data_IF_647719193121
#
_entry.id   IF_647719193121
#
_cell.length_a   1.000
_cell.length_b   1.000
_cell.length_c   1.000
_cell.angle_alpha   90.00
_cell.angle_beta   90.00
_cell.angle_gamma   90.00
#
_symmetry.space_group_name_H-M   'P 1'
#
loop_
_entity.id
_entity.type
_entity.pdbx_description
1 polymer ?
#
# COMPACT_ATOMS: atom_id res chain seq x y z
N UNK A 1 13.15 11.74 18.42
CA UNK A 1 13.28 13.02 18.71
C UNK A 1 12.72 13.38 17.77
N UNK A 2 12.72 13.12 16.26
CA UNK A 2 11.76 13.02 14.81
C UNK A 2 10.48 12.28 15.09
N UNK A 3 10.72 11.36 15.05
CA UNK A 3 9.00 10.24 15.39
C UNK A 3 8.26 10.90 16.44
N UNK A 4 8.63 11.76 16.84
CA UNK A 4 7.68 12.18 18.21
C UNK A 4 7.46 13.50 17.70
N UNK A 5 8.16 14.71 17.16
CA UNK A 5 7.52 15.98 17.22
C UNK A 5 6.33 16.01 16.15
N UNK A 6 5.63 15.66 16.15
CA UNK A 6 4.06 15.46 15.58
C UNK A 6 3.64 17.35 15.57
N UNK A 7 4.59 18.55 15.92
CA UNK A 7 4.21 19.57 15.79
C UNK A 7 5.13 20.35 14.72
N UNK A 8 5.94 19.59 14.11
CA UNK A 8 6.34 19.60 12.88
C UNK A 8 6.64 18.79 12.25
N UNK A 9 5.24 18.96 11.29
CA UNK A 9 4.84 17.59 10.86
C UNK A 9 6.05 17.73 8.83
N UNK A 10 6.52 18.70 8.83
CA UNK A 10 8.18 18.21 7.96
C UNK A 10 9.10 17.62 8.77
N UNK A 11 9.60 18.13 9.81
CA UNK A 11 10.57 16.94 10.17
C UNK A 11 9.63 15.76 10.89
N UNK A 12 8.84 15.36 11.08
CA UNK A 12 8.56 13.83 11.18
C UNK A 12 7.99 13.18 9.68
N UNK A 13 7.75 14.29 8.69
CA UNK A 13 7.39 13.42 7.53
C UNK A 13 9.13 13.26 6.94
N UNK A 14 10.17 13.63 6.99
CA UNK A 14 11.50 13.39 6.54
C UNK A 14 11.98 12.01 7.47
N UNK A 15 11.63 11.99 8.60
CA UNK A 15 11.81 10.63 9.29
C UNK A 15 10.90 9.55 9.41
N UNK A 16 9.94 9.78 9.08
CA UNK A 16 9.22 8.31 8.24
C UNK A 16 9.43 7.96 6.94
N UNK A 17 10.23 8.89 5.87
CA UNK A 17 10.98 8.46 4.99
C UNK A 17 12.40 8.09 4.92
N UNK A 18 12.93 8.24 6.17
CA UNK A 18 14.08 7.91 6.28
C UNK A 18 14.10 6.75 6.73
N UNK A 19 13.15 6.36 7.86
CA UNK A 19 12.79 4.91 8.50
C UNK A 19 12.69 3.99 7.23
N UNK A 20 12.08 4.66 6.15
CA UNK A 20 12.01 2.99 5.02
C UNK A 20 13.41 3.28 4.25
N UNK A 21 14.11 4.21 3.74
CA UNK A 21 14.87 4.11 3.20
C UNK A 21 15.92 3.41 4.30
N UNK A 22 16.15 3.70 5.37
CA UNK A 22 17.52 2.15 6.68
C UNK A 22 16.36 0.92 6.20
N UNK A 23 14.98 0.84 6.24
CA UNK A 23 14.71 -0.68 5.90
C UNK A 23 15.08 -1.59 4.77
N UNK A 24 15.53 -0.38 3.48
CA UNK A 24 15.61 -1.06 2.57
C UNK A 24 17.40 -0.94 2.75
N UNK A 25 17.93 -0.45 3.54
CA UNK A 25 19.46 -0.10 3.63
C UNK A 25 19.88 -1.90 4.61
N UNK A 26 18.83 -1.47 5.84
CA UNK A 26 19.58 -3.21 6.57
C UNK A 26 18.91 -4.24 6.46
N UNK A 27 17.94 -4.47 5.81
CA UNK A 27 17.14 -5.63 5.59
C UNK A 27 16.53 -6.55 6.66
N UNK A 28 16.64 -7.31 7.04
CA UNK A 28 16.34 -7.86 8.48
C UNK A 28 17.24 -7.70 9.53
N UNK A 29 17.86 -6.97 9.51
CA UNK A 29 19.24 -6.48 10.41
C UNK A 29 18.08 -4.98 11.47
N UNK A 30 17.31 -4.87 10.48
CA UNK A 30 16.25 -3.45 11.38
C UNK A 30 15.54 -4.00 12.52
N UNK A 31 15.48 -5.26 12.33
CA UNK A 31 14.26 -6.14 13.42
C UNK A 31 14.24 -5.81 14.56
N UNK A 32 15.61 -5.82 15.32
CA UNK A 32 15.61 -5.15 16.57
C UNK A 32 14.80 -3.88 16.83
N UNK A 33 14.72 -3.17 16.22
CA UNK A 33 14.16 -1.62 16.26
C UNK A 33 12.89 -1.64 15.44
N UNK A 34 12.13 -2.35 14.99
CA UNK A 34 11.02 -2.14 14.67
C UNK A 34 9.59 -2.05 15.81
N UNK A 35 9.49 -3.35 16.18
CA UNK A 35 8.71 -2.62 17.78
C UNK A 35 8.86 -1.46 17.92
N UNK A 36 9.52 -0.52 18.24
CA UNK A 36 9.74 0.81 18.43
C UNK A 36 9.02 1.30 17.13
N UNK A 37 9.75 1.10 16.61
CA UNK A 37 8.68 2.24 15.34
C UNK A 37 7.95 2.26 14.58
N UNK A 38 7.00 0.67 15.03
CA UNK A 38 5.99 0.12 14.75
C UNK A 38 4.69 1.08 15.87
N UNK A 39 5.36 1.02 16.96
CA UNK A 39 4.62 1.38 18.21
C UNK A 39 4.37 2.82 18.08
N UNK A 40 5.42 3.88 17.72
CA UNK A 40 5.28 5.62 17.44
C UNK A 40 3.97 5.38 15.93
N UNK A 41 4.28 4.81 14.78
CA UNK A 41 4.00 4.95 13.35
C UNK A 41 2.46 4.98 13.73
N UNK A 42 1.90 3.24 14.61
CA UNK A 42 0.45 3.13 15.16
C UNK A 42 -0.23 4.08 15.56
N UNK A 43 0.87 4.85 16.82
CA UNK A 43 -0.15 5.47 18.01
C UNK A 43 -0.02 6.64 16.93
N UNK A 44 0.68 7.47 16.36
CA UNK A 44 0.59 8.85 15.54
C UNK A 44 -0.55 8.85 14.49
N UNK A 45 -0.48 7.55 13.45
CA UNK A 45 -1.48 7.38 12.81
C UNK A 45 -3.39 6.86 13.34
N UNK A 46 -3.38 6.33 14.95
CA UNK A 46 -4.22 6.12 15.68
C UNK A 46 -4.92 7.96 16.31
N UNK A 47 -3.93 8.88 16.59
CA UNK A 47 -4.16 9.75 17.09
C UNK A 47 -5.19 10.92 16.94
N UNK A 48 -5.60 10.69 15.04
CA UNK A 48 -6.60 11.64 14.42
C UNK A 48 -6.08 13.03 14.35
N UNK A 49 -4.72 13.39 14.91
CA UNK A 49 -4.43 14.98 14.65
C UNK A 49 -2.83 14.86 13.72
N UNK A 50 -3.27 14.03 12.37
CA UNK A 50 -2.26 14.33 11.22
C UNK A 50 -2.07 14.90 10.36
N UNK A 51 -1.27 15.93 9.65
CA UNK A 51 -1.23 16.44 8.81
C UNK A 51 -1.71 15.43 7.49
N UNK A 52 -1.63 15.88 6.35
CA UNK A 52 -2.38 15.06 5.30
C UNK A 52 -1.24 14.50 4.19
N UNK A 53 -0.61 15.45 4.98
CA UNK A 53 0.67 14.59 3.99
C UNK A 53 1.79 13.53 4.65
N UNK A 54 1.56 13.53 5.52
CA UNK A 54 1.90 12.57 6.52
C UNK A 54 1.43 10.90 6.52
N UNK A 55 -0.02 10.82 6.60
CA UNK A 55 -0.51 9.89 6.10
C UNK A 55 0.10 8.61 5.51
N UNK A 56 -0.26 9.09 3.90
CA UNK A 56 0.67 8.64 2.98
C UNK A 56 1.85 7.62 3.36
N UNK A 57 2.80 8.96 3.66
CA UNK A 57 4.09 8.75 4.10
C UNK A 57 4.22 7.50 5.02
N UNK A 58 3.39 7.50 5.73
CA UNK A 58 3.36 6.24 6.94
C UNK A 58 2.60 5.14 6.35
N UNK A 59 2.24 4.79 5.85
CA UNK A 59 2.01 3.91 4.80
C UNK A 59 2.98 3.03 4.05
N UNK A 60 3.67 3.91 2.98
CA UNK A 60 4.48 3.53 2.13
C UNK A 60 5.30 2.77 3.11
N UNK A 61 5.92 3.63 4.44
CA UNK A 61 6.66 2.98 5.19
C UNK A 61 6.43 1.78 6.21
N UNK A 62 5.24 1.25 6.10
CA UNK A 62 4.63 0.21 6.60
C UNK A 62 5.14 -1.14 5.55
N UNK A 63 5.04 -0.83 4.10
CA UNK A 63 5.52 -1.53 3.11
C UNK A 63 6.68 -1.61 3.14
N UNK A 64 8.21 -0.90 3.43
CA UNK A 64 9.09 -1.06 3.32
C UNK A 64 10.02 -1.81 4.42
N UNK A 65 9.25 -1.51 5.94
CA UNK A 65 9.03 -2.37 6.94
C UNK A 65 8.79 -3.63 6.67
N UNK A 66 7.71 -4.14 6.03
CA UNK A 66 7.04 -5.45 5.46
C UNK A 66 8.13 -6.15 4.46
N UNK A 67 8.14 -5.77 4.00
CA UNK A 67 9.88 -6.23 2.46
C UNK A 67 11.07 -6.40 3.35
N UNK A 68 11.31 -5.49 4.20
CA UNK A 68 12.47 -5.60 5.12
C UNK A 68 12.35 -6.64 5.84
N UNK A 69 11.81 -7.26 6.50
CA UNK A 69 11.32 -8.03 7.70
C UNK A 69 10.73 -9.44 7.36
N UNK A 70 10.00 -9.22 6.44
CA UNK A 70 9.01 -10.29 5.66
C UNK A 70 8.53 -11.02 6.61
N UNK A 71 8.15 -12.58 6.95
CA UNK A 71 7.30 -12.99 7.63
C UNK A 71 7.10 -12.51 9.26
N UNK A 72 8.06 -11.61 9.49
CA UNK A 72 8.33 -11.31 11.01
C UNK A 72 7.13 -10.12 11.24
N UNK A 73 6.48 -9.68 9.84
CA UNK A 73 5.64 -8.82 9.85
C UNK A 73 4.50 -9.13 10.18
N UNK A 74 4.52 -10.18 10.41
CA UNK A 74 2.70 -11.08 10.45
C UNK A 74 2.12 -10.67 11.72
N UNK A 75 3.27 -10.35 13.04
CA UNK A 75 2.73 -9.73 14.35
C UNK A 75 1.83 -8.16 14.22
N UNK A 76 2.95 -7.47 12.83
CA UNK A 76 1.65 -6.24 12.77
C UNK A 76 0.58 -6.22 11.99
N UNK A 77 0.30 -7.35 11.18
CA UNK A 77 -1.13 -7.23 10.37
C UNK A 77 -2.44 -6.58 10.88
N UNK A 78 -2.37 -7.29 12.34
CA UNK A 78 -3.48 -7.02 13.27
C UNK A 78 -4.14 -5.68 13.14
N UNK A 79 -2.87 -4.80 13.51
CA UNK A 79 -2.83 -3.37 13.61
C UNK A 79 -3.33 -2.72 12.46
N UNK A 80 -1.78 -2.88 11.38
CA UNK A 80 -1.85 -1.88 10.19
C UNK A 80 -3.67 -2.06 9.12
N UNK A 81 -3.59 -3.33 9.01
CA UNK A 81 -5.10 -3.92 8.29
C UNK A 81 -6.32 -2.78 8.94
N UNK A 82 -6.49 -2.65 9.53
CA UNK A 82 -7.18 -2.17 10.47
C UNK A 82 -6.89 -0.62 9.35
N UNK A 83 -5.87 -0.18 9.88
CA UNK A 83 -6.00 1.26 9.74
C UNK A 83 -6.14 1.28 7.79
N UNK A 84 -5.48 0.36 7.30
CA UNK A 84 -5.66 0.68 5.68
C UNK A 84 -7.21 0.68 5.59
N UNK A 85 -7.92 -0.05 6.04
CA UNK A 85 -9.45 -0.21 5.76
C UNK A 85 -10.04 1.73 5.84
N UNK A 86 -9.90 1.82 7.33
CA UNK A 86 -10.16 3.40 7.75
C UNK A 86 -9.75 4.56 6.86
N UNK A 87 -8.53 4.41 6.06
CA UNK A 87 -7.76 5.26 5.28
C UNK A 87 -8.44 4.92 3.84
N UNK A 88 -9.09 3.71 3.93
CA UNK A 88 -9.82 3.66 2.00
C UNK A 88 -10.93 4.29 2.52
N UNK A 89 -11.63 3.73 3.08
CA UNK A 89 -13.10 4.67 3.49
C UNK A 89 -13.37 6.01 3.26
N UNK A 90 -11.78 6.80 4.05
CA UNK A 90 -11.32 8.23 3.88
C UNK A 90 -11.44 8.95 2.14
N UNK A 91 -10.82 8.19 2.02
CA UNK A 91 -10.27 8.66 0.16
C UNK A 91 -11.61 8.05 -0.32
N UNK A 92 -11.89 7.17 -0.52
CA UNK A 92 -13.58 6.85 -0.82
C UNK A 92 -14.79 8.22 -1.03
N UNK A 93 -14.73 8.79 0.05
CA UNK A 93 -15.58 9.87 0.42
C UNK A 93 -14.99 11.15 0.57
N UNK A 94 -14.23 11.46 -0.48
CA UNK A 94 -12.98 12.49 -0.43
C UNK A 94 -13.88 12.95 -1.57
N UNK A 95 -14.14 14.41 -1.58
CA UNK A 95 -14.38 15.37 -2.30
C UNK A 95 -12.76 16.18 -2.91
N UNK A 96 -13.08 15.13 -4.34
CA UNK A 96 -11.80 15.83 -4.98
C UNK A 96 -11.85 17.22 -6.34
N UNK A 97 -12.84 18.02 -5.73
CA UNK A 97 -13.12 19.17 -6.51
C UNK A 97 -11.77 20.21 -6.69
N UNK A 98 -10.85 20.30 -5.56
CA UNK A 98 -9.95 20.84 -5.87
C UNK A 98 -8.75 20.60 -6.26
N UNK A 99 -7.27 20.63 -6.71
CA UNK A 99 -6.39 20.21 -6.78
C UNK A 99 -5.33 19.20 -5.71
N UNK A 100 -5.35 20.26 -4.84
CA UNK A 100 -4.86 19.92 -3.40
C UNK A 100 -5.47 18.50 -2.74
N UNK A 101 -6.65 18.65 -2.63
CA UNK A 101 -7.32 17.84 -2.53
C UNK A 101 -7.28 16.60 -3.06
N UNK A 102 -7.40 16.56 -4.90
CA UNK A 102 -7.10 15.48 -5.63
C UNK A 102 -5.57 15.21 -5.43
N UNK A 103 -4.61 15.65 -5.04
CA UNK A 103 -2.99 15.55 -5.06
C UNK A 103 -2.87 14.82 -3.72
N UNK A 104 -3.81 14.99 -2.68
CA UNK A 104 -3.28 14.25 -1.43
C UNK A 104 -4.31 12.80 -1.35
N UNK A 105 -5.41 13.08 -2.34
CA UNK A 105 -6.21 11.78 -2.55
C UNK A 105 -5.09 10.71 -3.40
N UNK A 106 -4.68 10.88 -3.80
CA UNK A 106 -3.97 10.44 -5.26
C UNK A 106 -2.47 9.65 -4.28
N UNK A 107 -1.98 10.70 -3.46
CA UNK A 107 -0.58 10.27 -2.23
C UNK A 107 -1.39 9.45 -1.62
N UNK A 108 -2.45 9.57 -1.25
CA UNK A 108 -3.27 8.15 0.35
C UNK A 108 -3.26 7.08 -0.64
N UNK A 109 -4.04 7.27 -2.00
CA UNK A 109 -4.13 6.05 -2.58
C UNK A 109 -2.43 5.08 -2.95
N UNK A 110 -1.64 5.71 -3.40
CA UNK A 110 -0.36 5.08 -3.49
C UNK A 110 0.46 4.90 -2.13
N UNK A 111 0.32 5.20 -1.15
CA UNK A 111 0.60 5.07 0.31
C UNK A 111 -0.16 3.62 0.49
N UNK A 112 -1.44 3.77 0.28
CA UNK A 112 -1.78 2.56 0.71
C UNK A 112 -1.90 1.31 -0.22
N UNK A 113 -1.54 1.23 -1.63
CA UNK A 113 -0.95 0.17 -2.31
C UNK A 113 0.37 0.17 -2.11
N UNK A 114 0.81 0.82 -2.14
CA UNK A 114 2.73 0.57 -1.23
C UNK A 114 2.76 -0.36 -0.18
N UNK A 115 1.96 -0.07 0.84
CA UNK A 115 1.33 -1.11 2.13
C UNK A 115 1.13 -2.16 2.13
N UNK A 116 0.26 -2.27 1.13
CA UNK A 116 -0.10 -3.62 0.26
C UNK A 116 1.18 -4.35 -0.20
N UNK A 117 0.91 -3.40 -1.09
CA UNK A 117 2.24 -4.45 -2.14
C UNK A 117 3.62 -4.97 -0.98
N UNK A 118 4.06 -4.37 -0.53
CA UNK A 118 5.47 -4.61 0.59
C UNK A 118 4.90 -5.57 1.47
N UNK A 119 4.17 -5.21 1.87
CA UNK A 119 3.33 -6.52 3.10
C UNK A 119 3.29 -7.86 2.47
N UNK A 120 2.82 -7.86 0.95
CA UNK A 120 2.28 -9.07 0.53
C UNK A 120 3.65 -9.64 0.12
N UNK A 121 4.55 -8.90 -0.81
CA UNK A 121 5.96 -9.13 -1.13
C UNK A 121 7.14 -9.86 0.12
N UNK A 122 6.72 -8.60 1.27
CA UNK A 122 7.36 -9.70 2.35
C UNK A 122 6.87 -10.76 2.50
N UNK A 123 5.46 -11.22 2.74
CA UNK A 123 4.73 -12.49 2.86
C UNK A 123 4.94 -13.65 1.64
N UNK A 124 5.03 -13.01 0.82
CA UNK A 124 5.01 -14.30 -0.25
C UNK A 124 5.52 -15.94 -0.16
N UNK A 125 6.54 -15.99 0.66
CA UNK A 125 6.96 -17.18 1.29
C UNK A 125 6.09 -17.61 2.48
N UNK A 126 5.33 -17.18 2.79
CA UNK A 126 4.58 -17.38 4.13
C UNK A 126 3.64 -17.67 3.96
N UNK A 127 2.45 -18.35 4.87
CA UNK A 127 1.57 -19.01 4.60
C UNK A 127 0.44 -17.91 3.67
N UNK A 128 -0.05 -18.25 2.57
CA UNK A 128 -1.05 -17.70 1.88
C UNK A 128 -2.49 -17.19 2.49
N UNK A 129 -2.96 -18.49 3.62
CA UNK A 129 -4.02 -18.11 4.80
C UNK A 129 -3.70 -16.70 5.16
N UNK A 130 -2.32 -16.04 5.26
CA UNK A 130 -2.69 -15.05 6.30
C UNK A 130 -3.10 -13.83 5.83
N UNK A 131 -3.32 -14.00 4.03
CA UNK A 131 -3.72 -12.79 3.12
C UNK A 131 -5.02 -12.73 2.80
N UNK A 132 -5.74 -13.78 3.35
CA UNK A 132 -7.21 -14.31 2.49
C UNK A 132 -8.10 -13.50 3.27
N UNK A 133 -7.81 -13.14 4.14
CA UNK A 133 -8.93 -11.91 5.03
C UNK A 133 -8.51 -10.91 4.61
N UNK A 134 -7.61 -10.30 4.29
CA UNK A 134 -7.21 -8.79 3.77
C UNK A 134 -7.38 -8.74 2.25
N UNK A 135 -7.37 -9.97 1.25
CA UNK A 135 -6.84 -9.84 -0.28
C UNK A 135 -8.63 -9.56 -0.88
N UNK A 136 -9.87 -9.60 0.00
CA UNK A 136 -11.08 -9.00 -0.66
C UNK A 136 -11.55 -7.44 -0.25
N UNK A 137 -10.83 -7.20 0.86
CA UNK A 137 -10.78 -5.64 0.57
C UNK A 137 -9.63 -4.74 -0.40
N UNK A 138 -8.26 -5.52 -0.50
CA UNK A 138 -7.38 -5.17 -1.27
C UNK A 138 -8.03 -5.33 -3.07
N UNK A 139 -8.95 -5.68 -3.19
CA UNK A 139 -9.71 -6.08 -4.83
C UNK A 139 -10.85 -5.01 -4.45
N UNK A 140 -11.39 -4.64 -3.27
CA UNK A 140 -12.48 -3.50 -3.42
C UNK A 140 -11.58 -2.16 -3.92
N UNK A 141 -10.73 -1.68 -3.19
CA UNK A 141 -9.79 -0.63 -3.49
C UNK A 141 -9.43 -0.72 -5.04
N UNK A 142 -8.56 -1.60 -5.11
CA UNK A 142 -8.42 -1.55 -6.89
C UNK A 142 -9.37 -1.72 -7.66
N UNK A 143 -11.02 -1.88 -7.57
CA UNK A 143 -11.86 -1.90 -8.23
C UNK A 143 -12.21 -0.34 -8.00
N UNK A 144 -12.53 0.46 -6.90
CA UNK A 144 -12.62 1.97 -6.90
C UNK A 144 -12.01 2.05 -7.39
N UNK A 145 -10.57 2.28 -7.29
CA UNK A 145 -9.86 3.00 -8.17
C UNK A 145 -9.92 3.36 -9.93
N UNK A 146 -9.95 1.91 -10.30
CA UNK A 146 -10.28 1.94 -11.57
C UNK A 146 -11.57 2.21 -12.12
N UNK A 147 -12.74 2.24 -11.60
CA UNK A 147 -14.00 2.71 -11.88
C UNK A 147 -13.74 4.53 -11.63
N UNK A 148 -12.64 5.05 -11.30
CA UNK A 148 -12.41 6.56 -10.88
C UNK A 148 -12.53 7.16 -13.33
N UNK A 149 -13.20 8.33 -13.25
CA UNK A 149 -13.28 8.79 -14.33
C UNK A 149 -11.75 9.21 -14.76
N UNK A 150 -11.12 9.99 -13.98
CA UNK A 150 -9.78 10.40 -13.93
C UNK A 150 -8.69 9.94 -13.00
N UNK A 151 -7.49 9.01 -13.25
CA UNK A 151 -6.64 8.42 -12.77
C UNK A 151 -5.32 9.29 -12.88
N UNK A 152 -4.82 9.07 -11.73
CA UNK A 152 -3.56 9.73 -11.86
C UNK A 152 -2.41 8.08 -12.14
N UNK A 153 -1.64 8.37 -13.29
CA UNK A 153 -0.33 7.47 -13.71
C UNK A 153 0.08 6.41 -12.46
N UNK A 154 0.66 7.20 -11.74
CA UNK A 154 1.34 6.41 -10.61
C UNK A 154 0.53 6.03 -9.58
N UNK A 155 -1.26 6.20 -9.45
CA UNK A 155 -1.79 5.23 -8.79
C UNK A 155 -2.34 4.22 -9.37
N UNK A 156 -2.96 4.15 -10.61
CA UNK A 156 -2.51 2.99 -12.12
C UNK A 156 -1.49 2.18 -11.57
N UNK A 157 -0.27 2.46 -11.63
CA UNK A 157 0.90 1.80 -11.32
C UNK A 157 1.13 0.91 -10.26
N UNK A 158 0.56 1.82 -9.13
CA UNK A 158 0.57 1.04 -8.00
C UNK A 158 -0.55 -0.04 -7.57
N UNK A 159 -1.54 0.01 -7.98
CA UNK A 159 -2.81 -0.05 -8.18
C UNK A 159 -2.92 -1.93 -8.90
N UNK A 160 -1.96 -1.77 -10.46
CA UNK A 160 -1.85 -2.86 -11.23
C UNK A 160 -0.84 -3.75 -10.45
N UNK A 161 0.79 -2.99 -10.09
CA UNK A 161 1.54 -3.78 -8.91
C UNK A 161 0.48 -4.71 -8.34
N UNK A 162 -0.05 -4.11 -6.71
CA UNK A 162 -0.31 -4.20 -6.15
C UNK A 162 -1.53 -5.73 -5.92
N UNK A 163 -2.02 -5.70 -7.21
CA UNK A 163 -3.23 -6.93 -8.05
C UNK A 163 -1.91 -7.66 -7.77
N UNK A 164 -1.14 -7.69 -8.74
CA UNK A 164 -0.20 -8.51 -8.68
C UNK A 164 0.64 -9.11 -7.65
N UNK A 165 0.97 -8.88 -7.33
CA UNK A 165 1.44 -9.58 -5.50
C UNK A 165 0.39 -9.89 -4.61
N UNK A 166 -0.93 -9.31 -5.07
CA UNK A 166 -2.07 -10.38 -4.24
C UNK A 166 -2.07 -11.52 -5.16
N UNK A 167 -1.67 -11.65 -6.51
CA UNK A 167 -1.99 -12.93 -7.21
C UNK A 167 -0.99 -13.64 -6.90
N UNK A 168 0.32 -13.66 -6.36
CA UNK A 168 1.65 -13.99 -6.13
C UNK A 168 1.53 -14.70 -4.56
N UNK A 169 1.05 -13.85 -3.32
CA UNK A 169 1.03 -14.19 -2.87
C UNK A 169 0.00 -15.01 -1.88
N UNK A 170 -1.20 -14.84 -3.01
CA UNK A 170 -2.48 -15.85 -2.68
C UNK A 170 -2.34 -17.37 -3.65
N UNK A 171 -1.80 -17.64 -4.78
CA UNK A 171 -1.13 -18.67 -5.69
C UNK A 171 -2.51 -19.16 -6.37
N UNK A 172 -2.37 -20.19 -5.61
CA UNK A 172 -3.83 -21.24 -6.18
C UNK A 172 -4.99 -20.50 -5.89
N UNK A 173 -4.96 -20.12 -4.78
CA UNK A 173 -5.81 -19.04 -4.14
C UNK A 173 -6.86 -18.05 -4.65
N UNK A 174 -6.24 -17.60 -5.69
CA UNK A 174 -6.45 -16.41 -6.44
C UNK A 174 -7.97 -16.53 -7.46
N UNK A 175 -7.71 -18.22 -7.64
CA UNK A 175 -9.16 -18.39 -8.43
C UNK A 175 -10.18 -18.09 -7.67
N UNK A 176 -10.28 -18.14 -6.22
CA UNK A 176 -11.21 -17.85 -5.38
C UNK A 176 -11.67 -16.54 -5.26
N UNK A 177 -11.33 -15.62 -5.47
CA UNK A 177 -11.34 -14.22 -5.24
C UNK A 177 -11.43 -13.35 -6.38
N UNK A 178 -10.82 -13.64 -7.17
CA UNK A 178 -11.60 -13.63 -9.14
C UNK A 178 -12.35 -13.97 -9.47
N UNK A 179 -13.46 -13.79 -8.90
CA UNK A 179 -14.70 -14.40 -9.63
C UNK A 179 -15.69 -13.92 -10.46
N UNK A 180 -15.17 -12.66 -10.02
CA UNK A 180 -15.90 -10.91 -11.22
C UNK A 180 -14.63 -10.63 -12.10
N UNK A 181 -14.88 -11.66 -13.13
CA UNK A 181 -13.21 -11.84 -14.06
C UNK A 181 -13.25 -10.57 -15.24
N UNK A 182 -14.46 -9.69 -14.93
CA UNK A 182 -14.62 -8.42 -16.16
C UNK A 182 -13.47 -7.55 -15.68
N UNK A 183 -13.98 -6.56 -14.35
CA UNK A 183 -12.79 -5.41 -14.16
C UNK A 183 -11.20 -5.90 -13.80
N UNK A 184 -10.91 -6.34 -13.40
CA UNK A 184 -9.30 -6.14 -13.51
C UNK A 184 -8.55 -6.68 -15.20
N UNK A 185 -9.68 -7.74 -15.80
CA UNK A 185 -8.77 -8.11 -17.48
C UNK A 185 -8.96 -6.87 -17.90
N UNK A 186 -10.32 -6.52 -17.92
CA UNK A 186 -10.49 -4.57 -18.39
C UNK A 186 -9.30 -3.81 -18.08
N UNK A 187 -9.02 -3.81 -16.71
CA UNK A 187 -7.64 -2.65 -16.28
C UNK A 187 -6.77 -3.24 -16.94
N UNK A 188 -6.53 -4.82 -16.79
CA UNK A 188 -4.47 -4.91 -17.31
C UNK A 188 -4.55 -5.12 -18.58
N UNK A 189 -5.81 -4.61 -19.38
CA UNK A 189 -5.65 -4.56 -20.67
C UNK A 189 -5.31 -3.39 -21.42
N UNK A 190 -6.49 -2.42 -20.39
CA UNK A 190 -6.00 -1.03 -20.23
C UNK A 190 -4.68 -0.55 -20.26
N UNK A 191 -3.63 -0.93 -19.00
CA UNK A 191 -2.33 -0.72 -18.56
C UNK A 191 -1.85 -1.76 -19.81
N UNK A 192 -1.78 -2.76 -20.55
CA UNK A 192 -1.09 -3.21 -21.52
C UNK A 192 -0.85 -2.28 -22.73
N UNK A 193 -2.46 -1.53 -22.88
CA UNK A 193 -2.40 -0.58 -24.18
C UNK A 193 -1.37 0.75 -23.84
N UNK A 194 -1.24 0.90 -22.62
CA UNK A 194 -0.46 2.31 -22.17
C UNK A 194 0.29 3.14 -22.73
N UNK A 195 0.97 3.80 -23.10
CA UNK A 195 2.11 4.12 -23.99
C UNK A 195 3.42 4.24 -23.03
N UNK A 196 2.62 4.02 -21.67
CA UNK A 196 4.37 3.90 -20.96
C UNK A 196 4.60 2.89 -20.71
N UNK A 197 6.30 2.78 -20.76
CA UNK A 197 6.69 1.51 -20.50
C UNK A 197 7.32 1.06 -19.31
N UNK A 198 7.30 1.80 -18.55
CA UNK A 198 7.14 0.94 -16.94
C UNK A 198 5.50 0.64 -16.77
N UNK A 199 4.54 1.19 -17.24
CA UNK A 199 3.01 0.59 -17.15
C UNK A 199 3.26 -0.96 -18.03
N UNK A 200 3.23 -0.46 -18.79
CA UNK A 200 3.55 -2.01 -19.69
C UNK A 200 4.25 -3.07 -19.08
N UNK A 201 5.54 -2.72 -18.37
CA UNK A 201 5.94 -4.01 -17.53
C UNK A 201 5.83 -4.20 -17.02
N UNK A 202 4.78 -3.63 -15.55
CA UNK A 202 3.89 -3.69 -14.56
C UNK A 202 2.88 -4.45 -14.84
N UNK A 203 2.60 -4.37 -16.02
CA UNK A 203 1.15 -5.36 -16.29
C UNK A 203 1.37 -6.40 -16.88
N UNK A 204 2.34 -6.49 -17.90
CA UNK A 204 3.33 -7.43 -18.48
C UNK A 204 3.40 -8.65 -17.26
N UNK A 205 3.98 -8.44 -15.68
CA UNK A 205 4.42 -9.46 -14.80
C UNK A 205 3.00 -9.39 -14.52
N UNK A 206 2.03 -8.57 -14.53
CA UNK A 206 0.92 -8.95 -13.26
C UNK A 206 -0.19 -9.99 -14.08
N UNK A 207 0.22 -9.83 -15.71
CA UNK A 207 -0.64 -11.57 -16.48
C UNK A 207 -0.03 -12.22 -16.23
N UNK A 208 1.25 -12.69 -15.56
CA UNK A 208 1.65 -13.66 -15.62
C UNK A 208 1.51 -14.52 -13.94
N UNK A 209 1.60 -13.65 -13.20
CA UNK A 209 1.22 -14.25 -12.03
C UNK A 209 -0.12 -14.91 -11.98
#
# INVERSE_FOLDING_TARGET
>A
MGLQNVRDYQVFAVSVEVVGHICGALDEKILPFCDGIMSHLLTDLSSGVMHPSVTPLIFSCFGDIGIAIGKHFEKYLPYVMPMNQVASEIFAAMDTANEAMMNYSNQLKRGIFDACSGILQGLKNSRSELMLPYAGHLLQIIKLVVGEKTREESVSKAAVAAMGDLAHALGPNVKILFKDRAFYVDFLRECLDSDDYKMKEIATWTQRM
#
